data_IF_795300516517
#
_entry.id   IF_795300516517
#
_cell.length_a   1.000
_cell.length_b   1.000
_cell.length_c   1.000
_cell.angle_alpha   90.00
_cell.angle_beta   90.00
_cell.angle_gamma   90.00
#
_symmetry.space_group_name_H-M   'P 1'
#
loop_
_entity.id
_entity.type
_entity.pdbx_description
1 polymer ?
#
# COMPACT_ATOMS: atom_id res chain seq x y z
N UNK A 1 16.41 -62.68 23.02
CA UNK A 1 16.20 -62.39 21.72
C UNK A 1 15.88 -61.65 20.90
N UNK A 2 16.71 -60.55 20.83
CA UNK A 2 16.12 -59.31 20.20
C UNK A 2 17.40 -59.66 18.96
N UNK A 3 17.24 -59.62 17.89
CA UNK A 3 18.06 -59.83 16.67
C UNK A 3 18.57 -58.15 16.55
N UNK A 4 19.73 -58.21 16.02
CA UNK A 4 20.45 -56.95 15.53
C UNK A 4 19.60 -55.96 14.41
N UNK A 5 18.65 -55.59 14.49
CA UNK A 5 17.74 -54.60 13.50
C UNK A 5 19.01 -53.64 13.32
N UNK A 6 19.82 -54.30 12.08
CA UNK A 6 20.39 -53.36 11.28
C UNK A 6 19.85 -52.68 10.40
N UNK A 7 19.43 -51.15 10.89
CA UNK A 7 18.58 -50.84 10.05
C UNK A 7 19.42 -49.80 8.86
N UNK A 8 19.37 -50.15 7.60
CA UNK A 8 19.94 -49.71 6.64
C UNK A 8 20.27 -48.06 6.87
N UNK A 9 20.93 -47.32 6.44
CA UNK A 9 21.53 -45.91 6.62
C UNK A 9 20.65 -45.20 5.95
N UNK A 10 19.94 -45.60 4.98
CA UNK A 10 18.55 -45.01 4.17
C UNK A 10 17.06 -45.22 5.12
N UNK A 11 17.21 -45.97 6.44
CA UNK A 11 15.47 -45.76 7.03
C UNK A 11 16.04 -44.31 8.03
N UNK A 12 17.35 -44.10 8.55
CA UNK A 12 17.73 -42.91 8.96
C UNK A 12 17.66 -41.69 8.57
N UNK A 13 17.20 -41.62 7.06
CA UNK A 13 17.32 -40.62 5.81
C UNK A 13 15.68 -40.62 5.77
N UNK A 14 15.30 -41.58 5.69
CA UNK A 14 13.56 -41.81 5.73
C UNK A 14 12.73 -41.60 7.16
N UNK A 15 13.66 -41.65 7.72
CA UNK A 15 12.83 -41.02 9.18
C UNK A 15 12.48 -39.30 9.38
N UNK A 16 14.27 -39.26 9.17
CA UNK A 16 14.80 -37.64 8.99
C UNK A 16 13.40 -36.61 8.04
N UNK A 17 13.02 -37.23 6.69
CA UNK A 17 11.83 -37.17 5.31
C UNK A 17 10.64 -37.00 6.41
N UNK A 18 10.39 -38.22 7.09
CA UNK A 18 8.70 -38.21 7.43
C UNK A 18 8.49 -37.36 8.87
N UNK A 19 10.06 -36.92 9.53
CA UNK A 19 9.49 -35.88 10.75
C UNK A 19 9.16 -34.36 10.19
N UNK A 20 10.60 -34.33 9.03
CA UNK A 20 10.18 -33.13 8.46
C UNK A 20 8.64 -32.83 7.66
N UNK A 21 8.14 -34.11 7.42
CA UNK A 21 7.06 -33.73 6.68
C UNK A 21 5.39 -33.43 7.80
N UNK A 22 5.52 -34.57 8.51
CA UNK A 22 5.11 -33.96 9.71
C UNK A 22 5.23 -32.83 10.64
N UNK A 23 6.18 -32.30 10.49
CA UNK A 23 6.62 -30.63 10.78
C UNK A 23 5.59 -29.69 9.86
N UNK A 24 6.23 -30.13 8.89
CA UNK A 24 5.63 -29.28 7.44
C UNK A 24 4.04 -29.30 7.72
N UNK A 25 3.26 -30.14 7.85
CA UNK A 25 2.12 -30.44 7.70
C UNK A 25 1.34 -29.84 9.74
N UNK A 26 2.09 -30.14 10.11
CA UNK A 26 1.69 -29.40 11.81
C UNK A 26 1.57 -27.62 11.54
N UNK A 27 2.90 -27.55 10.50
CA UNK A 27 3.05 -25.90 10.18
C UNK A 27 1.91 -25.27 9.39
N UNK A 28 1.08 -25.81 8.66
CA UNK A 28 0.21 -25.67 7.53
C UNK A 28 -0.93 -25.94 8.43
N UNK A 29 -1.43 -26.69 9.02
CA UNK A 29 -2.60 -26.39 9.82
C UNK A 29 -2.22 -25.62 10.57
N UNK A 30 -1.34 -24.99 11.45
CA UNK A 30 -1.37 -24.01 12.22
C UNK A 30 -1.47 -22.60 11.64
N UNK A 31 -0.81 -22.52 10.46
CA UNK A 31 -1.10 -21.61 9.29
C UNK A 31 -2.78 -21.56 9.06
N UNK A 32 -3.19 -22.34 8.63
CA UNK A 32 -4.33 -22.47 7.97
C UNK A 32 -5.55 -21.98 9.61
N UNK A 33 -5.26 -22.02 10.61
CA UNK A 33 -5.51 -21.88 12.49
C UNK A 33 -5.47 -20.21 12.23
N UNK A 34 -4.84 -19.79 11.48
CA UNK A 34 -4.35 -18.52 11.63
C UNK A 34 -3.42 -18.01 13.06
N UNK A 35 -2.62 -19.01 13.55
CA UNK A 35 -2.06 -19.12 15.20
C UNK A 35 -0.22 -18.99 14.73
N UNK A 36 -0.07 -19.00 12.94
CA UNK A 36 1.34 -18.39 12.65
C UNK A 36 0.60 -17.76 11.75
N UNK A 37 1.35 -16.84 11.03
CA UNK A 37 1.39 -16.32 9.80
C UNK A 37 2.48 -17.14 8.95
N UNK A 38 2.40 -17.61 7.67
CA UNK A 38 3.11 -18.33 7.17
C UNK A 38 4.20 -17.77 6.49
N UNK A 39 4.94 -16.55 6.70
CA UNK A 39 5.36 -15.53 5.98
C UNK A 39 6.41 -15.22 7.23
N UNK A 40 6.70 -16.19 8.31
CA UNK A 40 7.76 -15.40 9.28
C UNK A 40 9.31 -16.01 9.56
N UNK A 41 9.89 -17.44 8.53
CA UNK A 41 11.02 -17.51 8.26
C UNK A 41 11.69 -17.21 7.11
N UNK A 42 11.12 -17.01 5.63
CA UNK A 42 11.75 -16.88 4.33
C UNK A 42 11.53 -15.27 4.58
N UNK A 43 10.67 -14.83 4.89
CA UNK A 43 9.97 -13.07 4.57
C UNK A 43 9.89 -12.31 5.50
N UNK A 44 11.40 -11.85 6.12
CA UNK A 44 11.61 -10.80 7.10
C UNK A 44 10.51 -10.10 6.57
N UNK A 45 9.29 -9.82 7.51
CA UNK A 45 8.20 -8.40 7.41
C UNK A 45 8.27 -7.75 5.99
N UNK A 46 8.18 -7.65 4.49
CA UNK A 46 9.06 -6.98 3.34
C UNK A 46 8.74 -5.67 3.46
N UNK A 47 8.65 -5.03 4.85
CA UNK A 47 8.16 -3.56 5.11
C UNK A 47 9.28 -3.23 6.08
N UNK A 48 10.40 -2.36 5.94
CA UNK A 48 11.53 -2.32 7.07
C UNK A 48 10.64 -0.08 7.39
N UNK A 49 9.82 0.20 6.40
CA UNK A 49 9.08 1.53 7.04
C UNK A 49 8.00 2.29 6.43
N UNK A 50 7.41 2.80 6.91
CA UNK A 50 6.21 3.08 6.38
C UNK A 50 6.18 4.77 6.02
N UNK A 51 5.80 5.46 4.93
CA UNK A 51 5.36 6.89 4.92
C UNK A 51 4.08 7.35 5.00
N UNK A 52 3.93 8.00 5.35
CA UNK A 52 2.75 9.07 5.10
C UNK A 52 2.69 10.21 4.06
N UNK A 53 2.21 10.03 3.16
CA UNK A 53 2.11 10.57 2.08
C UNK A 53 0.67 11.48 1.79
N UNK A 54 0.17 12.65 1.45
CA UNK A 54 -0.84 13.47 1.54
C UNK A 54 -0.78 13.53 0.02
N UNK A 55 -1.64 13.81 -0.52
CA UNK A 55 -1.57 14.38 -1.95
C UNK A 55 -1.02 16.19 -2.07
N UNK A 56 -0.63 16.42 -3.14
CA UNK A 56 -0.63 18.14 -3.50
C UNK A 56 -1.84 18.50 -4.12
N UNK A 57 -2.67 18.95 -2.88
CA UNK A 57 -4.06 19.77 -2.89
C UNK A 57 -4.50 20.20 -2.46
N UNK A 58 -5.42 21.52 -2.57
CA UNK A 58 -5.27 22.50 -1.76
C UNK A 58 -6.35 22.36 -0.91
N UNK A 59 -7.31 20.84 -1.01
CA UNK A 59 -8.30 20.73 -0.38
C UNK A 59 -7.34 19.89 1.28
N UNK A 60 -6.78 19.79 1.22
CA UNK A 60 -5.69 19.10 2.11
C UNK A 60 -6.22 20.09 3.32
N UNK A 61 -6.63 19.40 4.39
CA UNK A 61 -6.22 20.45 5.82
C UNK A 61 -4.63 20.23 6.72
N UNK A 62 -4.43 21.48 7.00
CA UNK A 62 -3.14 21.64 7.71
C UNK A 62 -2.54 20.79 8.25
N UNK A 63 -3.42 19.95 9.45
CA UNK A 63 -2.58 18.64 10.26
C UNK A 63 -2.43 18.10 9.47
N UNK A 64 -2.70 17.13 8.29
CA UNK A 64 -2.17 16.27 7.21
C UNK A 64 -1.70 16.76 6.41
N UNK A 65 -1.60 18.27 5.75
CA UNK A 65 -0.29 18.65 5.23
C UNK A 65 0.51 18.61 5.64
N UNK A 66 0.57 18.58 7.07
CA UNK A 66 2.05 19.04 8.14
C UNK A 66 2.43 17.76 8.19
N UNK A 67 1.43 16.29 8.09
CA UNK A 67 2.05 15.19 8.55
C UNK A 67 2.77 14.03 7.07
N UNK A 68 2.34 15.13 6.04
CA UNK A 68 3.09 14.99 4.70
C UNK A 68 4.85 14.34 4.38
N UNK A 69 5.05 13.52 4.65
CA UNK A 69 6.54 12.66 4.74
C UNK A 69 7.22 12.46 5.61
N UNK A 70 5.82 12.07 6.52
CA UNK A 70 6.45 11.28 7.93
C UNK A 70 6.74 9.92 7.85
N UNK A 71 7.72 9.44 8.42
CA UNK A 71 8.26 8.16 8.00
C UNK A 71 8.37 7.35 9.37
N UNK A 72 7.82 5.85 9.86
CA UNK A 72 7.89 5.42 10.70
C UNK A 72 8.56 3.96 10.74
N UNK A 73 8.92 3.27 11.66
CA UNK A 73 9.49 2.31 12.05
C UNK A 73 8.07 1.10 12.20
N UNK A 74 8.14 -0.24 11.44
CA UNK A 74 7.35 -0.89 11.78
C UNK A 74 6.57 -0.97 13.06
N UNK A 75 7.63 -1.50 13.87
CA UNK A 75 7.12 -1.10 15.34
C UNK A 75 6.14 -0.03 16.14
N UNK A 76 6.66 1.00 15.26
CA UNK A 76 5.68 1.86 15.80
C UNK A 76 4.50 2.03 14.97
N UNK A 77 3.96 1.73 13.78
CA UNK A 77 2.79 1.31 13.43
C UNK A 77 1.80 0.42 13.90
N UNK A 78 2.85 -0.81 14.18
CA UNK A 78 2.02 -1.56 15.06
C UNK A 78 0.98 -1.66 17.06
N UNK A 79 1.99 -0.59 16.93
CA UNK A 79 1.14 0.03 18.18
C UNK A 79 -0.61 0.27 18.02
N UNK A 80 -1.35 -0.19 18.99
CA UNK A 80 -2.45 0.09 19.03
C UNK A 80 -2.91 1.82 18.82
N UNK A 81 -3.96 1.81 18.38
CA UNK A 81 -4.16 3.40 17.98
C UNK A 81 -2.89 4.10 17.37
N UNK A 82 -2.41 3.51 16.64
CA UNK A 82 -0.65 4.55 16.11
C UNK A 82 -1.89 5.16 14.94
N UNK A 83 -1.44 6.49 14.55
CA UNK A 83 -1.93 7.57 13.57
C UNK A 83 -0.96 8.15 13.01
N UNK A 84 -0.23 8.40 11.62
CA UNK A 84 0.67 9.02 11.46
C UNK A 84 0.48 10.66 11.07
N UNK A 85 -1.01 11.11 12.01
CA UNK A 85 -1.27 12.26 12.09
C UNK A 85 -0.66 12.96 13.64
N UNK A 86 0.01 14.06 13.31
CA UNK A 86 0.12 14.97 14.76
C UNK A 86 -1.28 15.25 15.55
N UNK A 87 -2.25 15.08 15.01
CA UNK A 87 -3.79 15.53 15.51
C UNK A 87 -4.89 14.66 14.94
N UNK A 88 -6.38 15.31 15.19
CA UNK A 88 -7.68 15.05 14.17
C UNK A 88 -7.52 15.84 12.88
N UNK A 89 -7.82 14.85 11.62
CA UNK A 89 -8.26 16.02 10.44
C UNK A 89 -9.27 16.62 10.70
N UNK A 90 -8.95 17.81 10.47
CA UNK A 90 -9.98 19.39 10.95
C UNK A 90 -11.10 18.91 9.74
N UNK A 91 -10.97 17.80 8.63
CA UNK A 91 -12.39 18.09 7.44
C UNK A 91 -13.58 16.81 7.97
N UNK A 92 -14.91 17.15 7.56
CA UNK A 92 -15.54 16.32 7.97
C UNK A 92 -15.19 14.51 7.41
N UNK A 93 -14.71 14.66 6.42
CA UNK A 93 -14.54 13.93 5.71
C UNK A 93 -12.64 13.86 5.35
N UNK A 94 -12.10 12.79 6.01
CA UNK A 94 -11.08 12.53 6.20
C UNK A 94 -9.99 12.97 4.95
N UNK A 95 -8.68 13.63 5.14
CA UNK A 95 -7.98 13.97 3.60
C UNK A 95 -7.37 12.55 3.02
N UNK A 96 -7.19 12.12 2.34
CA UNK A 96 -6.72 11.07 1.41
C UNK A 96 -5.27 10.49 1.52
N UNK A 97 -5.13 11.00 2.76
CA UNK A 97 -3.37 10.25 2.25
C UNK A 97 -3.64 9.04 3.52
N UNK A 98 -2.19 8.70 2.92
CA UNK A 98 -1.74 7.00 2.90
C UNK A 98 -0.65 6.70 2.86
N UNK A 99 -0.81 5.88 4.07
CA UNK A 99 0.53 5.13 4.57
C UNK A 99 1.31 4.17 4.08
N UNK A 100 2.58 4.26 3.18
CA UNK A 100 3.02 3.15 2.03
C UNK A 100 3.67 2.74 2.58
N UNK A 101 3.77 1.29 2.91
CA UNK A 101 5.14 0.39 3.37
C UNK A 101 5.91 0.05 2.45
N UNK A 102 7.57 0.36 2.82
CA UNK A 102 8.84 0.23 1.51
C UNK A 102 9.59 -0.79 2.79
N UNK A 103 9.84 -1.23 1.42
CA UNK A 103 11.52 -2.27 2.59
C UNK A 103 12.76 -1.54 2.37
N UNK A 104 13.18 -0.47 0.95
CA UNK A 104 13.79 0.59 0.83
C UNK A 104 15.11 0.14 0.63
N UNK A 105 15.48 -0.57 -0.21
CA UNK A 105 16.73 -1.31 -0.76
C UNK A 105 17.49 -0.90 -1.29
N UNK A 106 17.28 0.87 -1.63
CA UNK A 106 17.64 1.87 -2.41
C UNK A 106 18.90 2.61 -1.46
N UNK A 107 20.08 3.25 -2.18
CA UNK A 107 20.82 4.00 -1.59
C UNK A 107 20.25 5.26 -0.50
N UNK A 108 18.78 6.21 -1.02
CA UNK A 108 18.09 7.07 -0.79
C UNK A 108 17.38 6.80 0.59
N UNK A 109 17.06 5.47 0.73
CA UNK A 109 16.06 5.10 1.40
C UNK A 109 16.41 4.68 2.29
N UNK A 110 17.65 3.90 1.75
CA UNK A 110 18.95 3.32 3.31
C UNK A 110 18.98 4.31 4.20
N UNK A 111 19.36 5.39 3.54
CA UNK A 111 19.82 6.86 4.32
C UNK A 111 18.68 7.41 5.00
N UNK A 112 17.59 7.01 4.91
CA UNK A 112 16.28 7.33 5.51
C UNK A 112 16.16 6.62 7.07
N UNK A 113 16.03 4.83 6.31
CA UNK A 113 16.14 3.78 7.42
C UNK A 113 17.32 4.18 8.31
N UNK A 114 18.37 4.44 8.04
CA UNK A 114 19.50 4.92 8.99
C UNK A 114 19.28 5.88 9.76
N UNK A 115 18.69 6.86 9.33
CA UNK A 115 18.37 8.37 10.13
C UNK A 115 16.83 7.97 11.21
N UNK A 116 15.96 6.68 10.60
CA UNK A 116 15.23 6.72 11.42
C UNK A 116 15.76 5.84 12.78
N UNK A 117 16.10 4.59 12.36
CA UNK A 117 17.34 3.86 13.35
C UNK A 117 18.13 4.73 14.26
N UNK A 118 18.59 5.47 14.14
CA UNK A 118 19.41 6.96 15.24
C UNK A 118 18.34 7.36 16.04
N UNK A 119 17.16 7.60 15.66
CA UNK A 119 16.17 8.59 16.29
C UNK A 119 14.93 7.45 16.88
N UNK A 120 15.14 6.65 17.23
CA UNK A 120 14.65 5.12 17.79
C UNK A 120 13.21 5.98 18.70
N UNK A 121 13.79 6.50 19.71
CA UNK A 121 12.88 7.38 20.76
C UNK A 121 11.75 8.50 20.24
N UNK A 122 12.10 8.98 19.24
CA UNK A 122 10.90 10.13 18.23
C UNK A 122 10.26 9.15 17.81
N UNK A 123 8.41 10.01 17.69
CA UNK A 123 7.57 9.68 16.95
C UNK A 123 7.77 9.48 15.47
N UNK A 124 9.00 8.82 14.64
CA UNK A 124 9.18 9.15 13.64
C UNK A 124 10.61 10.18 12.82
N UNK A 125 10.17 10.12 11.72
CA UNK A 125 11.23 11.31 11.03
C UNK A 125 10.41 12.05 10.09
N UNK A 126 10.39 13.57 9.60
CA UNK A 126 9.79 14.09 8.69
C UNK A 126 11.05 14.41 7.90
N UNK A 127 10.64 13.95 6.39
CA UNK A 127 10.43 14.46 5.14
C UNK A 127 10.27 15.65 4.37
N UNK A 128 10.78 15.98 3.85
CA UNK A 128 10.70 17.32 3.29
C UNK A 128 10.36 16.54 1.82
N UNK A 129 9.12 17.56 0.86
CA UNK A 129 8.78 17.48 0.00
C UNK A 129 10.19 17.03 -1.32
N UNK A 130 11.29 17.94 -1.10
CA UNK A 130 12.27 17.46 -2.02
C UNK A 130 13.06 16.00 -1.74
N UNK A 131 12.94 15.84 -0.31
CA UNK A 131 13.69 14.30 0.13
C UNK A 131 12.76 13.47 -0.54
N UNK A 132 11.35 13.34 -0.21
CA UNK A 132 10.70 12.48 -1.11
C UNK A 132 10.89 12.22 -2.25
N UNK A 133 10.95 13.40 -3.18
CA UNK A 133 11.34 13.63 -4.73
C UNK A 133 12.34 12.76 -5.34
N UNK A 134 13.66 13.01 -4.14
CA UNK A 134 14.74 12.46 -4.07
C UNK A 134 14.65 10.91 -3.90
N UNK A 135 13.71 10.69 -2.87
CA UNK A 135 13.40 9.55 -2.68
C UNK A 135 12.88 8.49 -3.78
N UNK A 136 11.73 9.18 -5.02
CA UNK A 136 11.30 8.46 -5.68
C UNK A 136 12.12 8.27 -7.32
N UNK A 137 12.68 9.24 -7.34
CA UNK A 137 13.61 9.59 -8.63
C UNK A 137 14.82 9.15 -8.22
N UNK A 138 15.68 8.32 -7.42
CA UNK A 138 16.43 7.18 -6.71
C UNK A 138 16.52 5.98 -7.52
N UNK A 139 17.90 5.23 -7.72
CA UNK A 139 18.07 3.85 -8.58
C UNK A 139 17.18 3.11 -8.25
N UNK A 140 15.59 3.07 -7.69
CA UNK A 140 15.34 2.03 -6.42
C UNK A 140 14.87 0.78 -7.50
N UNK A 141 14.73 1.00 -8.95
CA UNK A 141 14.23 -0.32 -10.31
C UNK A 141 15.32 -1.01 -10.03
N UNK A 142 16.58 -0.48 -10.13
CA UNK A 142 17.94 -1.67 -9.90
C UNK A 142 18.65 -1.95 -8.65
N UNK A 143 17.51 -1.93 -7.23
CA UNK A 143 17.79 -2.12 -6.06
C UNK A 143 16.81 -3.96 -6.17
N UNK A 144 17.90 -5.00 -5.17
CA UNK A 144 16.69 -6.07 -4.63
C UNK A 144 15.67 -6.12 -4.49
N UNK A 145 14.91 -4.70 -3.32
CA UNK A 145 13.41 -4.46 -3.39
C UNK A 145 12.90 -3.67 -4.15
N UNK A 146 13.34 -3.47 -5.66
CA UNK A 146 13.11 -2.67 -6.61
C UNK A 146 10.87 -3.28 -6.88
N UNK A 147 11.09 -4.76 -7.32
CA UNK A 147 9.90 -5.02 -7.64
C UNK A 147 8.96 -4.90 -6.13
N UNK A 148 9.25 -5.25 -4.96
CA UNK A 148 8.71 -5.25 -3.95
C UNK A 148 7.76 -3.89 -3.14
N UNK A 149 9.16 -2.68 -4.04
CA UNK A 149 8.59 -1.38 -3.67
C UNK A 149 7.73 -0.52 -4.98
N UNK A 150 7.60 -1.50 -5.91
CA UNK A 150 7.45 -0.56 -7.27
C UNK A 150 5.85 0.05 -7.07
N UNK A 151 5.12 -0.77 -6.67
CA UNK A 151 3.48 0.01 -6.59
C UNK A 151 3.73 1.04 -5.25
N UNK A 152 4.42 0.68 -4.20
CA UNK A 152 4.57 1.79 -3.77
C UNK A 152 5.09 2.96 -3.89
N UNK A 153 6.26 3.16 -4.79
CA UNK A 153 7.31 4.11 -5.11
C UNK A 153 6.24 4.95 -6.33
N UNK A 154 5.26 4.42 -7.22
CA UNK A 154 4.54 5.10 -7.89
C UNK A 154 3.30 5.91 -7.23
N UNK A 155 3.03 5.17 -6.18
CA UNK A 155 2.08 5.55 -4.91
C UNK A 155 2.95 6.88 -4.59
N UNK A 156 3.88 6.76 -4.08
CA UNK A 156 4.75 8.16 -3.41
C UNK A 156 4.83 9.03 -4.69
N UNK A 157 4.97 8.47 -6.34
CA UNK A 157 5.91 9.34 -7.09
C UNK A 157 3.93 10.23 -7.45
N UNK A 158 3.21 9.69 -7.52
CA UNK A 158 1.72 10.11 -8.00
C UNK A 158 1.65 11.35 -7.26
N UNK A 159 1.72 11.04 -5.69
CA UNK A 159 1.40 11.82 -4.98
C UNK A 159 2.00 13.10 -5.06
N UNK A 160 3.62 13.05 -5.05
CA UNK A 160 4.37 14.20 -5.24
C UNK A 160 4.40 14.96 -6.09
N UNK A 161 3.53 14.44 -7.43
CA UNK A 161 3.75 15.11 -8.82
C UNK A 161 2.44 15.81 -9.11
N UNK A 162 1.39 15.74 -8.37
CA UNK A 162 0.07 15.71 -8.71
C UNK A 162 -0.03 17.87 -8.89
N UNK A 163 0.60 18.61 -8.77
CA UNK A 163 0.56 19.87 -9.03
C UNK A 163 1.83 20.15 -9.81
N UNK A 164 2.99 19.39 -9.87
CA UNK A 164 4.07 19.59 -10.76
C UNK A 164 3.90 19.12 -12.22
N UNK A 165 3.77 18.25 -12.66
CA UNK A 165 3.54 17.22 -13.71
C UNK A 165 1.93 16.13 -13.24
N UNK A 166 0.97 16.32 -13.98
CA UNK A 166 -0.48 15.58 -13.43
C UNK A 166 -0.28 14.20 -14.36
N UNK A 167 0.64 13.79 -15.65
CA UNK A 167 0.84 13.55 -16.46
C UNK A 167 1.27 11.77 -15.61
N UNK A 168 2.30 12.39 -15.09
CA UNK A 168 3.40 11.43 -14.16
C UNK A 168 1.91 10.50 -12.91
N UNK A 169 1.59 11.64 -12.18
CA UNK A 169 0.22 11.34 -11.42
C UNK A 169 -0.75 10.55 -11.96
N UNK A 170 -1.33 10.73 -13.03
CA UNK A 170 -2.09 9.81 -13.54
C UNK A 170 -1.82 9.06 -14.00
N UNK A 171 -0.15 8.60 -14.62
CA UNK A 171 0.23 7.41 -15.02
C UNK A 171 0.61 6.72 -13.60
N UNK A 172 1.08 6.99 -12.81
CA UNK A 172 1.28 6.04 -11.62
C UNK A 172 0.11 5.70 -10.64
N UNK A 173 -0.60 6.11 -10.62
CA UNK A 173 -2.33 5.98 -9.99
C UNK A 173 -2.73 5.00 -10.77
N UNK A 174 -2.98 4.84 -12.63
CA UNK A 174 -2.98 3.88 -13.05
C UNK A 174 -2.76 2.96 -12.96
N UNK A 175 -1.11 2.97 -12.93
CA UNK A 175 -0.35 1.91 -12.90
C UNK A 175 -0.60 1.29 -11.47
N UNK A 176 -1.01 1.81 -10.23
CA UNK A 176 -1.29 1.70 -8.78
C UNK A 176 -2.53 0.60 -9.00
N UNK A 177 -3.69 1.18 -9.83
CA UNK A 177 -5.18 0.35 -9.90
C UNK A 177 -5.27 -1.12 -10.14
N UNK A 178 -3.92 -0.83 -11.39
CA UNK A 178 -4.45 -1.83 -12.37
C UNK A 178 -3.34 -3.16 -12.02
N UNK A 179 -2.16 -2.78 -11.13
CA UNK A 179 -1.03 -4.01 -10.74
C UNK A 179 -1.24 -4.54 -9.09
N UNK A 180 -1.88 -3.45 -8.47
CA UNK A 180 -2.16 -3.93 -7.18
C UNK A 180 -2.86 -5.17 -6.95
N UNK A 181 -2.49 -6.37 -6.77
CA UNK A 181 -2.86 -7.78 -6.73
C UNK A 181 -2.76 -8.24 -5.12
N UNK A 182 -1.78 -8.06 -4.73
CA UNK A 182 -1.44 -8.55 -3.80
C UNK A 182 -2.52 -8.10 -2.26
N UNK A 183 -2.53 -8.41 -1.60
CA UNK A 183 -3.03 -8.35 -0.55
C UNK A 183 -2.50 -6.85 0.42
N UNK A 184 -0.62 -6.89 0.36
CA UNK A 184 -0.13 -5.96 1.15
C UNK A 184 -0.35 -4.64 0.45
N UNK A 185 -0.65 -4.85 -0.81
CA UNK A 185 -0.91 -3.70 -1.87
C UNK A 185 -2.70 -3.16 -1.99
N UNK A 186 -3.27 -3.92 -1.66
CA UNK A 186 -4.56 -3.79 -1.59
C UNK A 186 -5.31 -2.30 -1.19
N UNK A 187 -4.58 -2.11 0.37
CA UNK A 187 -4.70 -0.59 0.94
C UNK A 187 -4.08 0.48 -0.01
N UNK A 188 -3.60 0.32 -1.36
CA UNK A 188 -3.33 1.41 -2.07
C UNK A 188 -4.26 1.66 -2.91
N UNK A 189 -5.33 1.19 -3.00
CA UNK A 189 -6.28 0.94 -4.32
C UNK A 189 -7.32 2.04 -3.90
N UNK A 190 -7.97 1.89 -3.02
CA UNK A 190 -9.33 2.73 -2.70
C UNK A 190 -8.48 4.21 -2.58
N UNK A 191 -7.56 4.91 -2.49
CA UNK A 191 -6.75 5.79 -2.28
C UNK A 191 -6.40 6.65 -4.36
N UNK A 192 -5.81 4.88 -4.98
CA UNK A 192 -5.31 5.66 -6.05
C UNK A 192 -6.90 6.07 -6.89
N UNK A 193 -7.73 5.35 -6.85
CA UNK A 193 -8.63 5.26 -7.47
C UNK A 193 -9.09 6.50 -7.40
N UNK A 194 -9.77 7.30 -6.21
CA UNK A 194 -10.28 8.37 -5.75
C UNK A 194 -9.03 9.52 -6.18
N UNK A 195 -8.00 9.18 -5.89
CA UNK A 195 -7.28 10.13 -6.73
C UNK A 195 -7.14 10.69 -8.09
N UNK A 196 -7.12 9.50 -8.66
CA UNK A 196 -6.74 9.32 -10.37
C UNK A 196 -8.44 9.43 -10.74
N UNK A 197 -9.92 9.49 -10.41
CA UNK A 197 -10.99 10.05 -10.96
C UNK A 197 -10.44 11.46 -10.75
N UNK A 198 -10.56 11.71 -9.61
CA UNK A 198 -10.44 13.62 -9.03
C UNK A 198 -9.98 14.04 -10.22
N UNK A 199 -8.04 13.79 -10.57
CA UNK A 199 -7.35 14.26 -11.66
C UNK A 199 -7.95 14.45 -13.00
N UNK A 200 -8.75 13.14 -13.57
CA UNK A 200 -9.51 13.28 -14.65
C UNK A 200 -10.57 13.99 -15.13
N UNK A 201 -11.16 14.07 -13.83
CA UNK A 201 -12.27 15.10 -13.77
C UNK A 201 -11.72 16.54 -13.79
N UNK A 202 -10.88 17.03 -13.27
CA UNK A 202 -10.47 17.81 -13.38
C UNK A 202 -9.40 18.76 -14.96
N UNK A 203 -9.36 17.49 -15.23
CA UNK A 203 -8.28 17.59 -16.46
C UNK A 203 -9.81 17.70 -18.16
N UNK A 204 -10.93 17.23 -17.46
CA UNK A 204 -12.17 17.40 -18.45
C UNK A 204 -12.43 16.22 -19.15
N UNK A 205 -11.47 14.93 -18.62
CA UNK A 205 -11.53 13.65 -18.98
C UNK A 205 -12.85 12.60 -18.24
N UNK A 206 -13.69 13.42 -18.53
CA UNK A 206 -15.21 12.81 -18.24
C UNK A 206 -15.57 11.59 -18.48
N UNK A 207 -15.10 10.84 -19.64
CA UNK A 207 -15.43 9.44 -20.12
C UNK A 207 -14.83 8.22 -19.68
N UNK A 208 -13.15 8.78 -19.38
CA UNK A 208 -12.48 7.92 -18.92
C UNK A 208 -12.46 7.93 -17.22
N UNK A 209 -13.21 9.30 -16.87
CA UNK A 209 -12.92 9.52 -15.00
C UNK A 209 -14.59 8.17 -14.81
N UNK A 210 -15.30 8.57 -15.94
CA UNK A 210 -16.66 7.38 -15.63
C UNK A 210 -16.83 5.94 -15.56
N UNK A 211 -15.34 5.62 -16.79
CA UNK A 211 -15.48 4.15 -16.78
C UNK A 211 -14.48 3.52 -16.02
N UNK A 212 -14.01 4.60 -15.07
CA UNK A 212 -12.83 4.17 -14.12
C UNK A 212 -13.97 4.00 -12.42
N UNK A 213 -14.65 5.03 -12.57
CA UNK A 213 -15.99 4.90 -11.38
C UNK A 213 -16.52 3.63 -11.56
N UNK A 214 -17.06 2.72 -12.76
CA UNK A 214 -17.47 1.71 -13.28
C UNK A 214 -16.67 0.52 -12.44
N UNK A 215 -15.19 0.54 -12.81
CA UNK A 215 -14.31 -0.46 -12.67
C UNK A 215 -14.21 -0.33 -10.95
N UNK A 216 -14.35 0.55 -10.12
CA UNK A 216 -13.95 0.90 -8.89
C UNK A 216 -15.39 -0.11 -8.41
N UNK A 217 -16.83 0.65 -8.34
CA UNK A 217 -17.70 -0.11 -8.30
C UNK A 217 -17.59 -1.78 -8.89
N UNK A 218 -17.21 -2.11 -9.82
CA UNK A 218 -17.77 -3.73 -9.91
C UNK A 218 -16.39 -4.15 -9.01
N UNK A 219 -15.05 -3.74 -8.05
CA UNK A 219 -14.14 -4.17 -7.95
C UNK A 219 -14.42 -3.89 -6.16
N UNK A 220 -15.08 -3.00 -5.99
CA UNK A 220 -15.84 -2.88 -4.67
C UNK A 220 -16.89 -3.00 -4.37
N UNK A 221 -18.05 -4.21 -4.44
CA UNK A 221 -19.35 -4.24 -4.24
C UNK A 221 -19.54 -4.12 -2.97
N UNK A 222 -21.03 -3.12 -2.96
CA UNK A 222 -21.29 -2.39 -1.42
C UNK A 222 -21.48 -3.46 -0.27
N UNK A 223 -21.82 -5.13 -0.89
CA UNK A 223 -22.02 -6.30 -0.46
C UNK A 223 -20.48 -6.64 0.82
N UNK A 224 -19.49 -6.12 0.90
CA UNK A 224 -18.29 -6.63 0.63
C UNK A 224 -17.90 -5.29 2.08
N UNK A 225 -17.17 -5.63 2.97
CA UNK A 225 -16.49 -4.80 3.86
C UNK A 225 -14.80 -5.51 3.94
N UNK A 226 -14.30 -4.48 4.90
CA UNK A 226 -12.96 -4.93 4.72
C UNK A 226 -11.99 -3.77 5.39
N UNK A 227 -10.72 -3.71 5.66
CA UNK A 227 -9.61 -2.72 5.73
C UNK A 227 -9.03 -2.18 5.00
N UNK A 228 -8.94 -2.94 3.66
CA UNK A 228 -8.52 -2.80 2.71
C UNK A 228 -9.98 -1.94 1.40
N UNK A 229 -11.13 -2.10 2.10
CA UNK A 229 -12.50 -2.01 0.93
C UNK A 229 -12.53 -0.70 1.27
N UNK A 230 -13.39 0.34 0.73
CA UNK A 230 -13.67 1.43 0.39
C UNK A 230 -14.58 1.95 1.52
N UNK A 231 -14.60 2.99 2.45
CA UNK A 231 -15.70 3.35 3.47
C UNK A 231 -16.92 4.12 3.17
N UNK A 232 -17.85 3.89 3.87
CA UNK A 232 -19.21 5.03 3.34
C UNK A 232 -18.80 6.04 2.44
N UNK A 233 -18.17 6.72 3.61
CA UNK A 233 -17.72 8.11 2.90
C UNK A 233 -16.70 7.93 1.73
N UNK A 234 -16.34 7.24 1.10
CA UNK A 234 -15.19 7.08 0.40
C UNK A 234 -16.34 6.55 -0.79
N UNK A 235 -17.47 5.70 -0.78
CA UNK A 235 -18.18 5.51 -1.75
C UNK A 235 -19.24 6.30 -1.94
N UNK A 236 -19.68 7.47 -1.49
CA UNK A 236 -20.53 8.23 -1.28
C UNK A 236 -19.93 9.38 -2.53
N UNK A 237 -18.33 9.63 -2.34
CA UNK A 237 -17.90 10.53 -3.16
C UNK A 237 -17.46 9.93 -4.84
N UNK A 238 -17.10 9.07 -4.66
CA UNK A 238 -17.57 7.52 -6.07
C UNK A 238 -18.95 8.20 -6.80
N UNK A 239 -19.99 7.78 -6.06
CA UNK A 239 -21.48 8.32 -6.60
C UNK A 239 -21.96 9.71 -6.65
N UNK A 240 -21.18 10.48 -6.13
CA UNK A 240 -21.69 11.66 -5.95
C UNK A 240 -20.74 12.30 -7.37
N UNK A 241 -19.59 12.06 -7.97
CA UNK A 241 -18.70 12.14 -8.75
C UNK A 241 -18.94 11.70 -10.21
N UNK A 242 -19.85 10.17 -10.16
CA UNK A 242 -20.96 9.63 -11.22
C UNK A 242 -21.77 10.42 -11.52
N UNK A 243 -22.88 10.81 -10.66
CA UNK A 243 -24.18 11.31 -10.52
C UNK A 243 -23.36 12.93 -11.74
N UNK A 244 -22.78 13.50 -11.15
CA UNK A 244 -22.10 14.65 -11.62
C UNK A 244 -21.89 14.46 -12.97
N UNK A 245 -21.05 13.45 -13.28
CA UNK A 245 -20.87 13.26 -14.85
C UNK A 245 -21.65 12.97 -15.74
N UNK A 246 -22.69 11.91 -15.41
CA UNK A 246 -23.53 11.59 -15.83
C UNK A 246 -24.24 12.86 -16.37
N UNK A 247 -24.41 13.53 -15.51
CA UNK A 247 -25.18 15.22 -15.91
C UNK A 247 -24.49 15.97 -16.68
N UNK A 248 -23.18 16.18 -16.92
CA UNK A 248 -22.53 16.82 -17.98
C UNK A 248 -22.49 16.16 -18.93
N UNK A 249 -22.69 15.23 -19.54
CA UNK A 249 -22.76 14.17 -20.69
C UNK A 249 -24.04 13.68 -20.80
N UNK A 250 -25.23 14.02 -21.08
CA UNK A 250 -26.12 13.18 -21.76
C UNK A 250 -25.66 12.26 -22.79
N UNK A 251 -26.10 10.94 -22.71
CA UNK A 251 -25.49 9.90 -23.10
C UNK A 251 -26.00 10.08 -24.23
N UNK A 252 -25.00 10.27 -24.97
CA UNK A 252 -25.16 9.70 -26.99
C UNK A 252 -26.18 8.67 -27.29
N UNK A 253 -27.54 8.61 -26.76
CA UNK A 253 -28.14 7.32 -27.35
C UNK A 253 -27.59 7.23 -28.68
N UNK A 254 -27.47 6.44 -29.53
CA UNK A 254 -27.35 5.76 -30.50
C UNK A 254 -28.77 5.98 -31.34
N UNK A 255 -28.97 6.53 -32.20
CA UNK A 255 -30.18 6.12 -33.35
C UNK A 255 -30.19 4.93 -34.14
#
# INVERSE_FOLDING_TARGET
MFGELQFPDITVYLVAILVLLVLWQYYQMQVMAGRILAVDIFDRSGTRMYIYVTPDDDHICEVCSESNGRVFLPSQVAKKGFSPLGGKCKRPTPCPGVLVALYGGWLEARGVLELLRTNLKKDGIQLSAEELRVMVNGQWERSISGETDRLSIHMIEALCYEKVNQGVSVAGYRYVAQEAKEVRHLMLLVPAYLRLVQLLVRAGESAEALELIERFEKRFPVTKRGPHFPSDAQREVMKTRKTHLLKDHPMKIPA
#
